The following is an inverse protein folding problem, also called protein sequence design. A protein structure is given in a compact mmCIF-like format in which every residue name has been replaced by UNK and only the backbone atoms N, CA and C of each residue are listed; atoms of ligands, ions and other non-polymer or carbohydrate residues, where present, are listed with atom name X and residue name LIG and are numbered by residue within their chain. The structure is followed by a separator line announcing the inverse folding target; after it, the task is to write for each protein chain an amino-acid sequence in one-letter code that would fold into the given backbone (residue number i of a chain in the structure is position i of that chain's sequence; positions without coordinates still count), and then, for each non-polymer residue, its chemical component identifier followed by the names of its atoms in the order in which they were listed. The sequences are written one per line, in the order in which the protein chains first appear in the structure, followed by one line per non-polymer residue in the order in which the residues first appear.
data_IF_539792180277
#
_entry.id   IF_539792180277
#
_cell.length_a   1.000
_cell.length_b   1.000
_cell.length_c   1.000
_cell.angle_alpha   90.00
_cell.angle_beta   90.00
_cell.angle_gamma   90.00
#
_symmetry.space_group_name_H-M   'P 1'
#
loop_
_entity.id
_entity.type
_entity.pdbx_description
1 polymer ?
#
# COMPACT_ATOMS: atom_id res chain seq x y z
N UNK A 1 36.02 31.62 50.40
CA UNK A 1 34.77 32.89 50.15
C UNK A 1 34.63 32.81 48.60
N UNK A 2 33.38 32.69 47.92
CA UNK A 2 32.83 32.91 46.49
C UNK A 2 34.37 33.45 45.45
N UNK A 3 33.41 32.20 44.49
CA UNK A 3 32.99 32.85 43.40
C UNK A 3 32.19 32.04 42.20
N UNK A 4 31.19 31.34 41.96
CA UNK A 4 30.80 30.97 40.75
C UNK A 4 30.49 31.68 39.76
N UNK A 5 30.75 31.28 38.16
CA UNK A 5 30.47 31.56 37.26
C UNK A 5 30.63 30.38 35.96
N UNK A 6 29.19 30.82 35.24
CA UNK A 6 29.03 29.70 34.33
C UNK A 6 29.39 29.81 32.86
N UNK A 7 29.83 28.77 31.99
CA UNK A 7 29.04 28.75 30.53
C UNK A 7 29.85 27.33 29.85
N UNK A 8 28.58 27.13 29.45
CA UNK A 8 28.69 25.55 28.87
C UNK A 8 29.48 26.08 27.13
N UNK A 9 29.90 24.99 26.65
CA UNK A 9 29.62 25.03 25.21
C UNK A 9 31.21 24.21 24.45
N UNK A 10 30.44 22.70 23.90
CA UNK A 10 31.34 22.34 22.77
C UNK A 10 30.88 21.14 22.42
N UNK A 11 30.43 21.06 21.72
CA UNK A 11 29.96 19.86 20.23
C UNK A 11 31.06 20.10 19.35
N UNK A 12 31.39 18.84 19.22
CA UNK A 12 31.79 18.51 18.03
C UNK A 12 31.11 16.72 17.26
N UNK A 13 30.38 15.90 16.90
CA UNK A 13 30.34 14.96 16.83
C UNK A 13 29.95 14.30 15.50
N UNK A 14 30.91 14.00 14.76
CA UNK A 14 31.30 14.02 13.09
C UNK A 14 30.18 12.90 12.92
N UNK A 15 29.64 13.43 12.11
CA UNK A 15 28.33 12.19 11.70
C UNK A 15 29.30 11.86 9.74
N UNK A 16 29.18 10.44 9.60
CA UNK A 16 29.68 10.25 8.35
C UNK A 16 28.71 10.89 7.03
N UNK A 17 28.71 10.74 6.01
CA UNK A 17 27.91 11.07 4.74
C UNK A 17 28.05 10.21 3.95
N UNK A 18 27.16 9.20 4.22
CA UNK A 18 27.11 8.33 3.22
C UNK A 18 26.42 8.79 2.10
N UNK A 19 26.74 8.85 0.39
CA UNK A 19 26.21 9.04 -0.29
C UNK A 19 24.66 7.83 -0.90
N UNK A 20 23.59 7.96 -0.14
CA UNK A 20 22.45 6.99 -0.28
C UNK A 20 22.24 8.03 -2.04
N UNK A 21 22.17 7.13 -3.00
CA UNK A 21 21.04 7.14 -4.18
C UNK A 21 19.88 8.19 -3.99
N UNK A 22 19.85 9.30 -4.58
CA UNK A 22 18.83 10.21 -4.81
C UNK A 22 17.69 9.20 -5.46
N UNK A 23 16.54 8.60 -4.90
CA UNK A 23 15.55 8.72 -4.63
C UNK A 23 15.04 10.24 -4.60
N UNK A 24 14.90 10.63 -5.89
CA UNK A 24 13.83 11.59 -5.77
C UNK A 24 12.80 11.25 -5.11
N UNK A 25 13.22 11.80 -3.84
CA UNK A 25 11.93 12.05 -2.79
C UNK A 25 10.93 13.38 -2.64
N UNK A 26 9.84 12.91 -3.66
CA UNK A 26 8.61 13.74 -4.23
C UNK A 26 8.13 13.90 -2.69
N UNK A 27 8.43 14.23 -1.61
CA UNK A 27 7.48 14.78 -0.77
C UNK A 27 6.98 13.11 -0.05
N UNK A 28 5.67 13.87 0.83
CA UNK A 28 5.02 12.77 1.16
C UNK A 28 3.77 13.08 0.96
N UNK A 29 2.77 11.86 0.63
CA UNK A 29 1.46 12.23 -0.64
C UNK A 29 0.49 12.79 0.76
N UNK A 30 -0.14 13.73 0.17
CA UNK A 30 -1.57 14.23 0.73
C UNK A 30 -2.47 13.38 0.97
N UNK A 31 -2.60 12.78 0.07
CA UNK A 31 -4.47 11.58 -0.49
C UNK A 31 -3.45 10.54 -1.08
N UNK A 32 -4.00 9.66 -0.36
CA UNK A 32 -3.68 7.86 -1.28
C UNK A 32 -5.13 7.31 -1.87
N UNK A 33 -5.19 6.91 -2.98
CA UNK A 33 -6.62 6.30 -3.34
C UNK A 33 -5.84 4.76 -3.62
N UNK A 34 -6.83 3.50 -3.10
CA UNK A 34 -6.43 2.74 -3.27
C UNK A 34 -8.20 2.12 -4.57
N UNK A 35 -7.79 1.62 -5.72
CA UNK A 35 -8.28 1.06 -7.01
C UNK A 35 -7.72 -0.33 -7.13
N UNK A 36 -8.72 -1.47 -7.65
CA UNK A 36 -8.47 -2.52 -8.62
C UNK A 36 -7.93 -2.11 -9.93
N UNK A 37 -7.42 -2.98 -10.31
CA UNK A 37 -7.53 -3.31 -12.39
C UNK A 37 -8.83 -3.83 -12.48
N UNK A 38 -9.23 -2.63 -13.47
CA UNK A 38 -10.54 -2.59 -14.03
C UNK A 38 -11.99 -2.37 -13.11
N UNK A 39 -11.73 -1.80 -11.88
CA UNK A 39 -13.00 -1.52 -10.81
C UNK A 39 -12.19 -0.60 -9.90
N UNK A 40 -12.57 0.90 -10.07
CA UNK A 40 -13.06 2.15 -9.37
C UNK A 40 -14.13 1.94 -8.00
N UNK A 41 -13.21 1.57 -6.77
CA UNK A 41 -14.50 1.47 -5.54
C UNK A 41 -13.40 0.69 -4.37
N UNK A 42 -13.94 0.99 -3.39
CA UNK A 42 -13.60 0.68 -2.15
C UNK A 42 -13.90 -1.09 -2.12
N UNK A 43 -14.49 -1.68 -2.76
CA UNK A 43 -14.88 -3.43 -2.61
C UNK A 43 -14.93 -3.93 -3.71
N UNK A 44 -14.49 -5.23 -3.72
CA UNK A 44 -13.86 -5.95 -4.49
C UNK A 44 -14.40 -7.19 -4.21
N UNK A 45 -15.49 -8.27 -5.12
CA UNK A 45 -15.64 -9.16 -5.16
C UNK A 45 -14.93 -9.96 -5.71
N UNK A 46 -14.55 -11.39 -5.39
CA UNK A 46 -13.60 -12.00 -5.74
C UNK A 46 -13.82 -13.77 -5.73
N UNK A 47 -14.24 -14.16 -6.78
CA UNK A 47 -15.13 -16.03 -7.15
C UNK A 47 -14.10 -16.64 -7.62
N UNK A 48 -13.87 -17.63 -7.54
CA UNK A 48 -13.36 -18.92 -7.90
C UNK A 48 -11.52 -18.85 -6.74
N UNK A 49 -10.43 -19.85 -7.79
CA UNK A 49 -9.19 -20.08 -7.65
C UNK A 49 -8.61 -19.30 -8.21
N UNK A 50 -9.28 -18.44 -9.69
CA UNK A 50 -7.84 -17.99 -10.38
C UNK A 50 -8.48 -16.41 -10.17
N UNK A 51 -9.47 -16.13 -9.54
CA UNK A 51 -9.52 -14.42 -9.33
C UNK A 51 -8.95 -13.62 -8.49
N UNK A 52 -7.63 -13.91 -9.37
CA UNK A 52 -6.43 -12.36 -9.22
C UNK A 52 -6.77 -11.29 -9.77
N UNK A 53 -6.34 -10.01 -9.08
CA UNK A 53 -6.20 -8.52 -9.28
C UNK A 53 -5.31 -8.40 -8.90
N UNK A 54 -4.80 -6.78 -9.66
CA UNK A 54 -3.81 -5.96 -9.30
C UNK A 54 -4.49 -5.10 -8.75
N UNK A 55 -3.67 -4.58 -7.41
CA UNK A 55 -4.04 -3.86 -6.87
C UNK A 55 -3.21 -1.93 -7.19
N UNK A 56 -4.14 -1.59 -7.36
CA UNK A 56 -3.17 -0.12 -7.48
C UNK A 56 -3.80 1.38 -6.51
N UNK A 57 -2.34 1.85 -6.07
CA UNK A 57 -2.53 2.91 -5.26
C UNK A 57 -1.95 3.82 -5.97
N UNK A 58 -2.97 5.30 -5.68
CA UNK A 58 -2.43 6.14 -6.17
C UNK A 58 -2.42 7.31 -5.62
N UNK A 59 -1.46 7.81 -5.17
CA UNK A 59 -1.13 8.77 -4.18
C UNK A 59 -1.00 10.46 -5.36
N UNK A 60 -1.72 11.18 -4.66
CA UNK A 60 -1.88 12.63 -5.06
C UNK A 60 -1.21 13.28 -4.23
N UNK A 61 -0.28 14.11 -4.49
CA UNK A 61 0.81 15.46 -3.54
C UNK A 61 0.16 16.38 -3.91
N UNK A 62 1.31 17.07 -3.03
CA UNK A 62 0.36 18.71 -2.80
C UNK A 62 0.42 19.73 -4.13
N UNK A 63 1.07 19.16 -4.72
CA UNK A 63 1.36 20.07 -6.28
C UNK A 63 -0.03 19.60 -7.18
N UNK A 64 -0.30 18.70 -6.82
CA UNK A 64 -1.80 17.83 -7.77
C UNK A 64 -1.41 16.89 -8.57
N UNK A 65 -0.03 16.92 -8.69
CA UNK A 65 0.67 15.39 -9.35
C UNK A 65 0.11 14.01 -8.97
N UNK A 66 0.02 12.95 -9.79
CA UNK A 66 -0.63 12.12 -9.18
C UNK A 66 0.62 10.58 -9.41
N UNK A 67 0.82 10.32 -8.92
CA UNK A 67 1.54 8.67 -9.06
C UNK A 67 1.45 7.63 -8.55
N UNK A 68 1.89 6.50 -8.99
CA UNK A 68 1.63 5.18 -8.49
C UNK A 68 2.76 4.69 -7.26
N UNK A 69 1.78 4.25 -6.37
CA UNK A 69 2.73 4.10 -4.88
C UNK A 69 2.39 2.64 -4.75
N UNK A 70 1.84 1.91 -5.43
CA UNK A 70 1.49 0.46 -5.33
C UNK A 70 2.20 -0.49 -4.98
N UNK A 71 4.20 -0.08 -4.85
CA UNK A 71 5.58 -1.39 -4.70
C UNK A 71 6.07 0.05 -3.84
N UNK A 72 5.57 1.11 -3.19
CA UNK A 72 5.69 1.98 -2.43
C UNK A 72 5.30 1.70 -1.24
N UNK A 73 3.72 1.21 -0.95
CA UNK A 73 3.02 0.81 -0.30
C UNK A 73 2.99 -0.19 0.99
N UNK A 74 2.54 -0.11 2.34
CA UNK A 74 2.88 -1.20 3.10
C UNK A 74 1.53 -1.89 3.12
N UNK A 75 0.80 -3.06 2.51
CA UNK A 75 -0.01 -3.82 2.86
C UNK A 75 -0.29 -4.52 4.12
N UNK A 76 -1.76 -4.62 4.71
CA UNK A 76 -1.61 -4.78 5.83
C UNK A 76 -3.39 -5.85 5.34
N UNK A 77 -3.54 -7.32 6.11
CA UNK A 77 -4.60 -7.66 5.99
C UNK A 77 -5.58 -7.90 7.13
N UNK A 78 -6.74 -7.65 7.26
CA UNK A 78 -7.61 -8.06 8.43
C UNK A 78 -8.68 -8.56 8.16
N UNK A 79 -9.31 -10.03 8.56
CA UNK A 79 -8.55 -11.04 8.84
C UNK A 79 -7.43 -11.43 8.29
N UNK A 80 -6.50 -11.87 8.74
CA UNK A 80 -5.36 -12.63 7.89
C UNK A 80 -5.37 -13.75 7.37
N UNK A 81 -4.86 -14.07 5.99
CA UNK A 81 -5.65 -15.54 5.74
C UNK A 81 -6.57 -15.99 4.62
N UNK A 82 -7.13 -14.53 4.68
CA UNK A 82 -8.29 -14.90 3.55
C UNK A 82 -7.60 -14.68 1.81
N UNK A 83 -7.14 -13.87 2.02
CA UNK A 83 -6.17 -13.44 0.99
C UNK A 83 -4.82 -13.31 0.80
N UNK A 84 -3.69 -13.67 -0.34
CA UNK A 84 -2.20 -13.21 -0.36
C UNK A 84 -2.03 -11.84 -1.11
N UNK A 85 -1.34 -10.97 -0.94
CA UNK A 85 -0.81 -9.43 -1.45
C UNK A 85 0.67 -9.77 -1.62
N UNK A 86 1.17 -9.67 -3.02
CA UNK A 86 2.27 -9.57 -3.03
C UNK A 86 3.27 -8.21 -3.07
N UNK A 87 3.93 -7.49 -2.65
CA UNK A 87 4.68 -6.51 -2.58
C UNK A 87 4.60 -5.42 -3.96
N UNK A 88 4.08 -6.35 -5.07
CA UNK A 88 4.28 -5.74 -6.44
C UNK A 88 2.61 -5.26 -6.69
N UNK A 89 1.87 -5.47 -5.67
CA UNK A 89 0.01 -5.51 -5.31
C UNK A 89 -0.42 -6.12 -5.64
N UNK A 90 0.07 -8.12 -6.12
CA UNK A 90 -0.57 -8.74 -6.47
C UNK A 90 -1.58 -9.64 -5.60
N UNK A 91 -3.00 -9.42 -5.65
CA UNK A 91 -3.79 -9.81 -5.05
C UNK A 91 -4.65 -11.33 -5.23
N UNK A 92 -4.07 -12.40 -4.46
CA UNK A 92 -4.63 -13.28 -4.68
C UNK A 92 -5.69 -14.29 -3.81
N UNK A 93 -6.58 -15.55 -4.31
CA UNK A 93 -7.68 -15.93 -3.01
C UNK A 93 -7.03 -17.06 -2.57
N UNK A 94 -7.27 -16.91 -1.03
CA UNK A 94 -6.51 -18.14 -0.35
C UNK A 94 -7.55 -19.20 0.12
N UNK A 95 -8.58 -18.36 0.53
CA UNK A 95 -10.08 -18.86 1.56
C UNK A 95 -10.68 -18.24 1.63
N UNK A 96 -12.34 -18.86 1.16
CA UNK A 96 -13.78 -18.30 1.82
C UNK A 96 -13.39 -17.08 2.82
N UNK A 97 -14.64 -15.92 2.74
CA UNK A 97 -13.68 -14.97 3.89
C UNK A 97 -14.70 -13.68 3.18
N UNK A 98 -14.55 -12.51 4.18
CA UNK A 98 -14.40 -11.11 4.20
C UNK A 98 -13.20 -10.69 5.44
N UNK A 99 -12.20 -9.82 3.96
CA UNK A 99 -11.17 -9.55 4.83
C UNK A 99 -11.17 -7.26 4.15
N UNK A 100 -10.10 -6.66 5.19
CA UNK A 100 -10.20 -5.39 4.75
C UNK A 100 -8.38 -5.55 4.72
N UNK A 101 -8.53 -4.95 3.50
CA UNK A 101 -6.94 -4.41 2.69
C UNK A 101 -6.88 -2.94 3.47
N UNK A 102 -5.71 -2.69 4.18
CA UNK A 102 -5.26 -1.63 4.04
C UNK A 102 -3.83 -1.39 4.25
N UNK A 103 -3.77 -0.27 2.94
CA UNK A 103 -2.25 -0.02 2.41
C UNK A 103 -1.71 1.50 3.30
N UNK A 104 -0.58 1.56 3.09
CA UNK A 104 -0.11 3.11 3.95
C UNK A 104 0.86 3.35 3.29
N UNK A 105 1.14 4.25 3.33
CA UNK A 105 2.14 5.34 2.49
C UNK A 105 3.25 5.59 3.18
N UNK A 106 4.80 6.05 3.45
CA UNK A 106 5.21 6.86 4.09
C UNK A 106 5.39 8.15 4.99
N UNK A 107 4.16 8.54 3.58
CA UNK A 107 4.11 9.42 4.84
C UNK A 107 2.60 9.91 5.96
N UNK A 108 2.41 8.40 6.01
CA UNK A 108 1.15 8.34 6.94
C UNK A 108 0.03 8.20 6.08
N UNK A 109 -0.55 8.61 5.04
CA UNK A 109 -1.36 8.34 4.70
C UNK A 109 -1.74 7.35 4.44
N UNK A 110 -3.12 7.09 4.77
CA UNK A 110 -3.79 5.45 4.59
C UNK A 110 -5.08 5.50 3.68
N UNK A 111 -5.18 3.87 3.36
CA UNK A 111 -6.68 4.09 2.26
C UNK A 111 -6.83 2.51 2.83
N UNK A 112 -8.42 2.06 2.91
CA UNK A 112 -8.52 0.26 2.64
C UNK A 112 -9.71 0.68 2.00
N UNK A 113 -9.45 -0.81 1.68
CA UNK A 113 -10.82 -1.58 0.62
C UNK A 113 -11.15 -3.09 1.16
N UNK A 114 -12.29 -3.15 0.83
CA UNK A 114 -12.92 -4.68 1.42
C UNK A 114 -12.87 -5.79 0.33
N UNK A 115 -12.52 -6.85 0.80
CA UNK A 115 -12.60 -7.99 -0.38
C UNK A 115 -13.55 -8.91 0.43
N UNK A 116 -14.40 -9.36 -0.47
CA UNK A 116 -15.57 -10.49 -0.42
C UNK A 116 -14.84 -11.43 -1.47
N UNK A 117 -14.47 -12.48 -0.65
CA UNK A 117 -13.34 -13.88 -1.32
C UNK A 117 -14.50 -14.75 -1.20
N UNK A 118 -15.55 -15.32 -2.23
CA UNK A 118 -16.16 -16.30 -2.36
C UNK A 118 -15.97 -18.00 -3.29
N UNK A 119 -16.14 -19.06 -2.79
CA UNK A 119 -15.76 -20.29 -3.60
C UNK A 119 -14.20 -20.19 -4.19
N UNK A 120 -13.53 -20.11 -3.42
CA UNK A 120 -11.84 -20.63 -3.45
C UNK A 120 -11.42 -21.74 -4.00
N UNK A 121 -12.15 -22.40 -3.09
CA UNK A 121 -12.04 -24.15 -3.88
C UNK A 121 -12.58 -24.81 -4.93
N UNK A 122 -13.19 -23.64 -5.87
CA UNK A 122 -14.06 -24.33 -6.62
C UNK A 122 -13.80 -23.50 -8.15
N UNK A 123 -13.22 -24.28 -8.87
CA UNK A 123 -12.86 -23.56 -10.64
C UNK A 123 -14.72 -23.13 -10.92
N UNK A 124 -14.59 -21.74 -11.08
CA UNK A 124 -16.14 -21.12 -11.69
C UNK A 124 -15.55 -21.40 -13.18
N UNK A 125 -16.56 -21.70 -13.50
CA UNK A 125 -16.91 -21.43 -14.98
C UNK A 125 -16.45 -20.21 -15.90
N UNK A 126 -15.47 -20.42 -16.77
CA UNK A 126 -15.01 -19.51 -17.38
C UNK A 126 -16.26 -18.58 -17.83
N UNK A 127 -15.87 -17.59 -17.12
CA UNK A 127 -17.43 -16.34 -17.68
C UNK A 127 -16.82 -14.55 -18.96
N UNK A 128 -16.60 -15.25 -20.15
CA UNK A 128 -16.58 -14.48 -21.30
C UNK A 128 -16.38 -13.06 -20.86
N UNK A 129 -17.94 -12.35 -20.42
CA UNK A 129 -17.94 -10.90 -20.35
C UNK A 129 -17.11 -10.66 -19.57
N UNK A 130 -16.97 -10.98 -18.31
CA UNK A 130 -15.69 -10.29 -17.50
C UNK A 130 -14.87 -10.36 -17.39
N UNK A 131 -14.31 -11.64 -18.37
CA UNK A 131 -12.85 -11.95 -18.22
C UNK A 131 -11.69 -11.74 -19.27
N UNK A 132 -12.35 -11.66 -20.83
CA UNK A 132 -12.06 -11.39 -21.77
C UNK A 132 -12.49 -9.90 -22.28
N UNK A 133 -13.18 -9.32 -22.33
CA UNK A 133 -13.46 -8.28 -22.77
C UNK A 133 -13.22 -6.67 -22.30
N UNK A 134 -11.91 -6.25 -23.31
CA UNK A 134 -11.01 -5.22 -22.15
C UNK A 134 -11.72 -4.01 -22.26
#
# INVERSE_FOLDING_TARGET
MSFTRISAMGMVGLLAFAPLLNAVEFGEPEKIVMSFSAFEGDTLSLKGIDARRQLVVTGTYSDGDERDLSRQVVYSTKPAGIVAIKKSGWVSPVKDGKTVITAKAAGGATTKAEITEEESGKIQPINFPNDITP
#
